data_IF_396232264802
#
_entry.id   IF_396232264802
#
_cell.length_a   1.000
_cell.length_b   1.000
_cell.length_c   1.000
_cell.angle_alpha   90.00
_cell.angle_beta   90.00
_cell.angle_gamma   90.00
#
_symmetry.space_group_name_H-M   'P 1'
#
loop_
_entity.id
_entity.type
_entity.pdbx_description
1 polymer ?
#
# COMPACT_ATOMS: atom_id res chain seq x y z
N UNK A 1 26.67 -11.11 -2.74
CA UNK A 1 25.56 -12.02 -3.90
C UNK A 1 24.18 -11.31 -3.84
N UNK A 2 24.02 -11.25 -4.83
CA UNK A 2 22.92 -10.24 -4.71
C UNK A 2 21.62 -10.69 -4.45
N UNK A 3 20.72 -10.64 -3.58
CA UNK A 3 19.59 -11.40 -3.54
C UNK A 3 18.71 -12.25 -4.39
N UNK A 4 18.47 -12.00 -5.82
CA UNK A 4 18.19 -12.08 -6.96
C UNK A 4 18.79 -13.08 -7.34
N UNK A 5 20.45 -13.26 -7.33
CA UNK A 5 20.68 -14.60 -8.29
C UNK A 5 20.88 -15.96 -7.17
N UNK A 6 20.34 -15.46 -5.63
CA UNK A 6 20.24 -16.80 -5.09
C UNK A 6 19.17 -17.39 -5.14
N UNK A 7 17.81 -16.33 -5.13
CA UNK A 7 16.43 -16.71 -5.37
C UNK A 7 16.26 -17.44 -6.88
N UNK A 8 17.31 -17.12 -7.68
CA UNK A 8 17.13 -17.79 -9.17
C UNK A 8 17.55 -19.22 -8.80
N UNK A 9 18.62 -19.63 -8.30
CA UNK A 9 19.38 -20.83 -7.79
C UNK A 9 18.25 -21.69 -7.04
N UNK A 10 17.55 -21.25 -6.65
CA UNK A 10 16.52 -21.96 -5.26
C UNK A 10 15.55 -22.19 -6.74
N UNK A 11 15.37 -21.55 -7.20
CA UNK A 11 14.14 -21.77 -7.91
C UNK A 11 14.13 -22.78 -9.13
N UNK A 12 15.43 -22.76 -9.64
CA UNK A 12 16.64 -24.00 -10.45
C UNK A 12 16.33 -25.18 -10.17
N UNK A 13 16.40 -24.79 -8.24
CA UNK A 13 16.42 -26.28 -8.02
C UNK A 13 15.14 -27.20 -7.30
N UNK A 14 13.99 -26.45 -7.87
CA UNK A 14 12.53 -26.69 -7.44
C UNK A 14 11.72 -27.52 -8.71
N UNK A 15 10.96 -28.80 -8.48
CA UNK A 15 9.88 -29.19 -8.82
C UNK A 15 9.53 -28.04 -9.94
N UNK A 16 9.10 -28.54 -11.05
CA UNK A 16 8.22 -27.50 -12.07
C UNK A 16 6.88 -27.01 -11.27
N UNK A 17 5.67 -27.69 -10.82
CA UNK A 17 4.87 -27.82 -9.69
C UNK A 17 4.89 -26.40 -9.11
N UNK A 18 5.90 -26.37 -8.30
CA UNK A 18 6.51 -25.65 -6.55
C UNK A 18 7.43 -24.74 -7.38
N UNK A 19 7.61 -24.52 -9.11
CA UNK A 19 7.93 -23.07 -9.41
C UNK A 19 6.77 -22.11 -9.87
N UNK A 20 5.70 -23.24 -9.99
CA UNK A 20 4.49 -22.35 -11.21
C UNK A 20 3.71 -21.63 -9.11
N UNK A 21 3.49 -22.47 -8.01
CA UNK A 21 3.74 -21.71 -6.68
C UNK A 21 3.96 -20.32 -6.44
N UNK A 22 5.58 -20.21 -6.52
CA UNK A 22 6.46 -19.15 -6.55
C UNK A 22 6.31 -18.10 -7.10
N UNK A 23 6.15 -18.98 -8.40
CA UNK A 23 5.44 -17.60 -9.40
C UNK A 23 3.99 -16.90 -9.51
N UNK A 24 3.13 -17.24 -8.85
CA UNK A 24 2.18 -17.28 -8.18
C UNK A 24 2.14 -16.62 -7.22
N UNK A 25 3.18 -16.98 -6.10
CA UNK A 25 3.19 -16.29 -4.80
C UNK A 25 3.83 -14.46 -5.15
N UNK A 26 4.93 -14.45 -5.92
CA UNK A 26 4.99 -13.45 -6.39
C UNK A 26 4.38 -12.62 -7.40
N UNK A 27 3.53 -13.13 -8.30
CA UNK A 27 2.34 -11.72 -8.47
C UNK A 27 1.42 -11.99 -7.74
N UNK A 28 0.57 -12.64 -6.65
CA UNK A 28 0.58 -12.37 -5.45
C UNK A 28 1.08 -10.47 -4.55
N UNK A 29 2.60 -10.73 -4.37
CA UNK A 29 3.04 -9.72 -3.83
C UNK A 29 2.90 -8.53 -4.55
N UNK A 30 3.29 -8.52 -5.66
CA UNK A 30 3.46 -7.28 -6.67
C UNK A 30 1.62 -6.47 -6.85
N UNK A 31 0.65 -7.51 -6.65
CA UNK A 31 -1.03 -7.13 -6.90
C UNK A 31 -0.75 -6.51 -5.36
N UNK A 32 -0.66 -7.02 -4.59
CA UNK A 32 -0.61 -6.79 -3.19
C UNK A 32 -0.06 -5.43 -2.67
N UNK A 33 1.00 -5.05 -3.08
CA UNK A 33 2.20 -3.63 -3.23
C UNK A 33 1.32 -2.82 -4.23
N UNK A 34 0.35 -3.27 -5.12
CA UNK A 34 -0.06 -1.71 -5.61
C UNK A 34 -1.56 -1.76 -5.54
N UNK A 35 -2.00 -2.85 -4.59
CA UNK A 35 -3.22 -2.78 -3.75
C UNK A 35 -3.39 -1.70 -2.21
N UNK A 36 -1.97 -1.58 -1.95
CA UNK A 36 -1.73 -1.16 -0.61
C UNK A 36 -1.44 0.39 -1.09
N UNK A 37 -0.61 0.26 -2.31
CA UNK A 37 -0.55 1.42 -2.75
C UNK A 37 -2.03 2.55 -2.57
N UNK A 38 -2.94 1.22 -3.38
CA UNK A 38 -4.13 2.75 -4.25
C UNK A 38 -5.18 2.20 -2.72
N UNK A 39 -4.95 1.41 -1.63
CA UNK A 39 -5.72 1.44 -0.74
C UNK A 39 -5.19 2.98 -0.01
N UNK A 40 -3.78 2.86 0.20
CA UNK A 40 -3.17 3.99 1.15
C UNK A 40 -3.69 5.43 0.49
N UNK A 41 -3.87 5.40 -0.95
CA UNK A 41 -4.47 6.70 -1.84
C UNK A 41 -5.59 7.15 -1.50
N UNK A 42 -6.37 5.59 -1.85
CA UNK A 42 -8.03 5.89 -1.18
C UNK A 42 -8.37 5.89 0.72
N UNK A 43 -7.63 5.66 1.06
CA UNK A 43 -7.74 6.19 2.70
C UNK A 43 -7.77 7.37 3.46
N UNK A 44 -6.60 7.82 3.02
CA UNK A 44 -5.87 9.56 3.29
C UNK A 44 -6.90 10.66 2.88
N UNK A 45 -8.10 10.48 1.98
CA UNK A 45 -8.92 11.64 2.04
C UNK A 45 -10.01 11.77 2.13
N UNK A 46 -10.61 10.55 2.02
CA UNK A 46 -12.22 10.43 3.01
C UNK A 46 -12.14 10.11 3.94
N UNK A 47 -11.28 9.41 4.85
CA UNK A 47 -11.20 9.20 6.33
C UNK A 47 -11.00 10.49 7.15
N UNK A 48 -9.91 11.07 6.41
CA UNK A 48 -9.32 12.16 6.68
C UNK A 48 -10.50 13.17 7.24
N UNK A 49 -11.55 13.58 6.16
CA UNK A 49 -12.29 14.34 6.30
C UNK A 49 -13.53 13.78 6.98
N UNK A 50 -13.59 12.58 7.16
CA UNK A 50 -14.96 12.20 8.35
C UNK A 50 -15.53 12.41 9.47
N UNK A 51 -14.44 12.74 10.06
CA UNK A 51 -14.48 13.28 11.56
C UNK A 51 -14.16 14.87 11.45
N UNK A 52 -13.62 16.00 10.28
CA UNK A 52 -13.39 17.10 10.43
C UNK A 52 -15.07 17.32 10.37
N UNK A 53 -15.54 18.16 11.67
CA UNK A 53 -16.84 18.91 11.65
C UNK A 53 -16.59 19.60 10.00
N UNK A 54 -18.06 20.03 9.13
CA UNK A 54 -18.75 21.06 8.19
C UNK A 54 -18.45 22.20 9.55
N UNK A 55 -17.23 22.86 9.74
CA UNK A 55 -17.97 24.12 10.39
C UNK A 55 -17.81 25.32 8.99
N UNK A 56 -19.12 25.92 9.34
CA UNK A 56 -18.89 27.13 8.39
C UNK A 56 -17.92 28.25 9.43
N UNK A 57 -16.89 28.18 8.66
CA UNK A 57 -15.72 28.92 9.33
C UNK A 57 -15.63 30.77 8.96
N UNK A 58 -16.11 31.32 9.69
CA UNK A 58 -16.86 32.56 9.71
C UNK A 58 -15.79 34.12 9.86
N UNK A 59 -15.62 35.05 9.31
CA UNK A 59 -14.73 36.01 9.60
C UNK A 59 -15.08 36.20 11.67
N UNK A 60 -15.76 36.07 11.80
CA UNK A 60 -16.11 36.35 13.29
C UNK A 60 -14.91 35.03 14.20
N UNK A 61 -14.51 34.52 13.91
CA UNK A 61 -13.63 33.29 14.05
C UNK A 61 -12.40 33.30 14.18
N UNK A 62 -11.63 34.34 13.41
CA UNK A 62 -10.60 35.03 13.73
C UNK A 62 -9.85 35.97 14.74
N UNK A 63 -10.76 35.93 15.69
CA UNK A 63 -10.83 36.84 16.94
C UNK A 63 -10.07 36.02 17.54
N UNK A 64 -8.76 35.33 17.49
CA UNK A 64 -7.17 35.67 18.66
C UNK A 64 -7.66 36.57 19.98
N UNK A 65 -8.20 35.99 21.37
CA UNK A 65 -8.01 36.39 22.40
C UNK A 65 -6.92 36.51 23.41
N UNK A 66 -6.44 37.71 23.09
CA UNK A 66 -4.89 37.74 24.01
C UNK A 66 -5.31 37.79 25.39
#
# INVERSE_FOLDING_TARGET
>A
MQVKDELLSLIEQLPEELQEEVADFARFLLAKRRSDEQAWQHFSIQQALRDLPEEDYSESDLKERW
#
